data_IF_898899943163
#
_entry.id   IF_898899943163
#
_cell.length_a   1.000
_cell.length_b   1.000
_cell.length_c   1.000
_cell.angle_alpha   90.00
_cell.angle_beta   90.00
_cell.angle_gamma   90.00
#
_symmetry.space_group_name_H-M   'P 1'
#
loop_
_entity.id
_entity.type
_entity.pdbx_description
1 polymer ?
#
# COMPACT_ATOMS: atom_id res chain seq x y z
N UNK A 1 8.56 -6.63 -12.82
CA UNK A 1 8.81 -5.36 -11.80
C UNK A 1 8.08 -5.66 -10.98
N UNK A 2 8.83 -4.27 -9.68
CA UNK A 2 8.60 -4.70 -8.47
C UNK A 2 8.11 -2.83 -8.32
N UNK A 3 6.65 -3.20 -7.00
CA UNK A 3 6.00 -2.05 -7.08
C UNK A 3 6.08 -1.71 -5.60
N UNK A 4 6.35 -0.50 -5.13
CA UNK A 4 6.12 0.32 -3.61
C UNK A 4 4.34 0.86 -3.63
N UNK A 5 3.34 -0.18 -3.21
CA UNK A 5 2.09 0.14 -2.94
C UNK A 5 1.85 1.15 -2.14
N UNK A 6 1.23 2.59 -2.07
CA UNK A 6 1.09 3.74 -1.44
C UNK A 6 -0.19 2.67 -0.47
N UNK A 7 -0.44 3.60 0.52
CA UNK A 7 -1.59 3.08 1.98
C UNK A 7 -2.92 3.23 0.91
N UNK A 8 -3.06 4.21 -0.07
CA UNK A 8 -4.37 3.61 -0.65
C UNK A 8 -4.59 2.55 -1.36
N UNK A 9 -3.72 2.49 -2.48
CA UNK A 9 -3.39 1.31 -2.98
C UNK A 9 -3.69 0.03 -2.36
N UNK A 10 -2.44 0.00 -1.32
CA UNK A 10 -2.91 -1.46 -0.76
C UNK A 10 -3.73 -2.14 0.13
N UNK A 11 -4.83 -0.42 0.91
CA UNK A 11 -6.36 -1.20 0.92
C UNK A 11 -6.91 -1.03 -0.26
N UNK A 12 -7.24 -0.32 -0.84
CA UNK A 12 -8.06 -0.59 -1.86
C UNK A 12 -8.11 -1.93 -2.37
N UNK A 13 -6.48 -2.91 -2.74
CA UNK A 13 -6.55 -4.10 -3.21
C UNK A 13 -6.59 -5.01 -2.03
N UNK A 14 -6.35 -5.00 -0.82
CA UNK A 14 -6.60 -6.20 -0.01
C UNK A 14 -8.38 -6.07 0.27
N UNK A 15 -9.03 -5.25 0.19
CA UNK A 15 -10.13 -4.96 0.80
C UNK A 15 -11.39 -5.17 -0.70
N UNK A 16 -10.98 -5.15 -2.03
CA UNK A 16 -11.66 -5.20 -3.10
C UNK A 16 -12.29 -4.18 -2.96
N UNK A 17 -11.50 -2.69 -2.74
CA UNK A 17 -12.46 -1.46 -3.27
C UNK A 17 -12.49 -1.16 -4.76
N UNK A 18 -13.72 -0.09 -4.99
CA UNK A 18 -14.22 -0.23 -6.41
C UNK A 18 -13.54 1.19 -6.99
N UNK A 19 -12.59 1.85 -5.82
CA UNK A 19 -11.85 2.96 -6.34
C UNK A 19 -10.18 2.31 -7.54
N UNK A 20 -10.20 1.20 -6.80
CA UNK A 20 -8.82 0.66 -7.44
C UNK A 20 -9.69 0.20 -9.04
N UNK A 21 -9.11 0.07 -9.82
CA UNK A 21 -9.11 0.19 -11.46
C UNK A 21 -8.98 -1.64 -11.56
N UNK A 22 -10.05 -2.03 -12.51
CA UNK A 22 -9.06 -3.81 -12.84
C UNK A 22 -7.86 -3.55 -13.54
N UNK A 23 -7.49 -2.79 -13.96
CA UNK A 23 -6.18 -3.08 -15.01
C UNK A 23 -4.78 -2.85 -13.53
N UNK A 24 -5.00 -1.90 -12.77
CA UNK A 24 -4.65 -1.91 -11.36
C UNK A 24 -4.61 -3.18 -10.62
N UNK A 25 -5.68 -3.76 -10.72
CA UNK A 25 -5.83 -5.03 -9.99
C UNK A 25 -4.99 -6.33 -10.24
N UNK A 26 -4.97 -6.13 -11.80
CA UNK A 26 -4.20 -6.97 -12.59
C UNK A 26 -2.65 -7.25 -12.84
N UNK A 27 -2.29 -5.69 -12.34
CA UNK A 27 -1.00 -5.63 -11.96
C UNK A 27 -0.36 -6.19 -10.76
N UNK A 28 -0.90 -5.53 -9.59
CA UNK A 28 -0.97 -5.69 -8.38
C UNK A 28 -1.07 -7.79 -8.32
N UNK A 29 -1.60 -7.91 -9.31
CA UNK A 29 -1.81 -9.91 -8.64
C UNK A 29 -1.00 -10.43 -9.49
N UNK A 30 -0.03 -9.93 -10.45
CA UNK A 30 1.04 -10.42 -11.01
C UNK A 30 2.97 -10.18 -10.89
N UNK A 31 2.27 -9.15 -10.25
CA UNK A 31 4.08 -8.53 -10.01
C UNK A 31 4.25 -8.38 -8.61
N UNK A 32 5.55 -8.04 -8.36
CA UNK A 32 5.82 -7.92 -6.91
C UNK A 32 5.71 -6.99 -6.31
N UNK A 33 5.21 -7.19 -5.49
CA UNK A 33 4.72 -5.96 -4.67
C UNK A 33 4.75 -5.68 -3.17
N UNK A 34 5.17 -4.72 -2.66
CA UNK A 34 6.16 -4.21 -1.60
C UNK A 34 4.63 -3.12 -0.53
N UNK A 35 5.29 -3.03 0.45
CA UNK A 35 4.35 -2.49 1.19
C UNK A 35 5.30 -1.78 2.31
N UNK A 36 4.71 -0.47 2.96
CA UNK A 36 6.08 0.23 3.95
C UNK A 36 4.99 -0.35 5.49
N UNK A 37 5.84 -0.03 6.65
CA UNK A 37 5.52 0.53 7.85
C UNK A 37 4.89 1.66 8.16
N UNK A 38 5.27 2.40 7.17
CA UNK A 38 4.82 3.84 7.21
C UNK A 38 3.83 3.77 6.98
N UNK A 39 2.95 2.66 5.56
CA UNK A 39 1.54 3.12 5.32
C UNK A 39 1.14 2.12 6.64
N UNK A 40 1.40 1.48 7.19
CA UNK A 40 0.66 1.07 8.44
C UNK A 40 0.70 1.76 9.24
N UNK A 41 1.24 3.04 9.92
CA UNK A 41 1.46 3.88 10.52
C UNK A 41 0.46 4.84 10.63
N UNK A 42 0.41 4.97 9.08
CA UNK A 42 -0.39 6.04 8.72
C UNK A 42 -1.72 5.89 8.55
N UNK A 43 -2.47 4.46 8.41
CA UNK A 43 -4.05 3.61 8.79
C UNK A 43 -3.79 4.07 10.11
N UNK A 44 -2.67 3.54 10.94
CA UNK A 44 -3.04 3.22 12.89
C UNK A 44 -3.44 4.96 13.00
N UNK A 45 -3.03 6.07 12.11
CA UNK A 45 -3.50 7.21 12.92
C UNK A 45 -4.49 7.62 12.28
N UNK A 46 -4.97 7.24 10.90
CA UNK A 46 -5.97 7.53 10.56
C UNK A 46 -7.55 7.04 11.46
N UNK A 47 -6.83 5.76 11.74
CA UNK A 47 -8.13 4.91 12.29
C UNK A 47 -8.64 5.68 13.47
N UNK A 48 -7.16 5.90 14.53
CA UNK A 48 -7.29 6.48 15.85
C UNK A 48 -7.83 8.08 15.85
N UNK A 49 -8.01 8.81 14.60
CA UNK A 49 -8.77 9.96 14.50
C UNK A 49 -10.13 9.57 13.89
N UNK A 50 -10.57 8.25 13.60
CA UNK A 50 -11.88 8.03 12.93
C UNK A 50 -12.25 8.75 11.47
N UNK A 51 -10.58 8.85 10.96
CA UNK A 51 -10.72 9.24 9.48
C UNK A 51 -10.71 8.14 7.85
N UNK A 52 -10.95 6.72 8.53
CA UNK A 52 -10.76 5.79 7.76
C UNK A 52 -11.84 4.65 7.84
N UNK A 53 -12.46 4.20 7.25
CA UNK A 53 -13.93 3.55 7.06
C UNK A 53 -13.26 2.30 7.36
N UNK A 54 -12.32 1.86 6.84
CA UNK A 54 -11.82 0.66 6.90
C UNK A 54 -11.35 0.26 8.82
N UNK A 55 -11.78 -0.95 9.10
CA UNK A 55 -11.87 -0.73 11.00
C UNK A 55 -10.61 -2.30 10.68
N UNK A 56 -10.39 -2.51 9.95
CA UNK A 56 -9.27 -4.11 10.33
C UNK A 56 -8.57 -3.68 11.37
N UNK A 57 -7.65 -4.26 12.25
CA UNK A 57 -6.45 -4.05 13.30
C UNK A 57 -5.69 -4.70 12.09
N UNK A 58 -4.14 -3.66 12.83
CA UNK A 58 -3.45 -3.79 11.90
C UNK A 58 -2.45 -5.31 11.75
N UNK A 59 -2.51 -5.77 12.99
CA UNK A 59 -2.06 -7.70 12.75
C UNK A 59 -3.01 -7.82 11.50
N UNK A 60 -4.41 -7.91 11.23
CA UNK A 60 -5.22 -8.05 10.17
C UNK A 60 -5.05 -7.64 8.88
N UNK A 61 -4.20 -6.67 8.88
CA UNK A 61 -4.13 -5.82 7.46
C UNK A 61 -3.00 -6.84 7.17
N UNK A 62 -1.68 -6.76 8.00
CA UNK A 62 -0.65 -7.51 8.37
C UNK A 62 -0.26 -8.69 7.48
N UNK A 63 -1.90 -9.36 8.09
CA UNK A 63 -1.83 -10.94 7.29
C UNK A 63 -2.84 -11.14 6.12
N UNK A 64 -3.02 -10.07 6.00
CA UNK A 64 -3.57 -10.09 4.63
C UNK A 64 -2.77 -9.59 3.44
N UNK A 65 -2.13 -9.01 3.96
CA UNK A 65 -0.30 -8.54 2.96
C UNK A 65 0.30 -10.04 2.75
N UNK A 66 0.37 -10.91 3.63
CA UNK A 66 1.27 -12.25 3.80
C UNK A 66 0.60 -12.95 2.87
N UNK A 67 -1.13 -13.27 2.98
CA UNK A 67 -1.41 -13.77 2.28
C UNK A 67 -1.57 -13.65 0.55
N UNK A 68 -1.53 -12.20 0.17
CA UNK A 68 -1.09 -12.08 -1.23
C UNK A 68 0.01 -12.13 -1.45
N UNK A 69 1.36 -12.40 0.00
CA UNK A 69 2.25 -12.43 -0.97
C UNK A 69 3.32 -11.20 -0.80
N UNK A 70 2.84 -10.11 -0.40
CA UNK A 70 3.75 -8.97 -0.24
C UNK A 70 4.82 -8.95 0.51
N UNK A 71 5.56 -7.86 0.34
CA UNK A 71 7.17 -8.25 0.58
C UNK A 71 6.98 -6.94 1.51
N UNK A 72 7.51 -7.11 2.98
CA UNK A 72 7.65 -5.84 3.54
C UNK A 72 8.97 -4.98 3.42
N UNK A 73 8.86 -3.53 3.06
CA UNK A 73 9.77 -2.80 2.62
C UNK A 73 10.53 -2.04 4.41
N UNK A 74 11.52 -2.63 4.35
CA UNK A 74 12.30 -1.91 5.71
C UNK A 74 12.23 -0.76 5.68
N UNK A 75 11.97 0.33 7.45
CA UNK A 75 11.58 1.66 7.56
C UNK A 75 13.33 1.80 7.90
N UNK A 76 13.84 2.15 6.81
CA UNK A 76 15.65 2.69 6.76
C UNK A 76 15.39 4.42 6.04
N UNK A 77 16.51 4.48 6.32
CA UNK A 77 16.73 6.05 5.80
C UNK A 77 17.00 5.69 3.96
N UNK A 78 17.08 4.91 3.63
CA UNK A 78 17.04 4.86 2.26
C UNK A 78 15.55 4.17 1.87
N UNK A 79 15.13 3.47 2.53
CA UNK A 79 13.47 3.96 2.14
C UNK A 79 12.44 4.42 1.97
N UNK A 80 13.14 5.37 3.38
CA UNK A 80 11.85 6.69 3.59
C UNK A 80 12.55 7.89 2.39
N UNK A 81 13.55 8.07 1.73
CA UNK A 81 13.83 8.84 0.88
C UNK A 81 13.35 8.26 -0.70
N UNK A 82 13.35 7.23 -1.05
CA UNK A 82 11.94 6.24 -1.73
C UNK A 82 11.23 6.74 -2.16
N UNK A 83 10.41 6.75 -0.59
CA UNK A 83 9.02 7.34 -0.33
C UNK A 83 9.04 8.61 -0.59
N UNK A 84 9.81 9.56 -0.64
CA UNK A 84 9.92 10.75 -0.69
C UNK A 84 10.17 11.19 -2.04
N UNK A 85 10.30 10.44 -3.04
CA UNK A 85 10.72 10.51 -3.87
C UNK A 85 9.33 10.04 -5.33
N UNK A 86 8.88 9.74 -4.45
CA UNK A 86 7.07 8.91 -5.27
C UNK A 86 6.31 9.81 -5.54
N UNK A 87 6.07 10.19 -6.66
CA UNK A 87 4.86 11.42 -6.62
C UNK A 87 3.74 11.24 -6.19
N UNK A 88 3.14 12.62 -5.58
CA UNK A 88 1.88 12.68 -4.52
C UNK A 88 0.74 12.24 -6.22
N UNK A 89 0.22 11.46 -6.19
CA UNK A 89 -0.79 11.41 -7.25
C UNK A 89 -1.88 10.36 -6.84
N UNK A 90 -3.07 10.97 -6.07
CA UNK A 90 -4.07 10.48 -5.65
C UNK A 90 -5.01 9.78 -6.93
N UNK A 91 -5.17 10.49 -7.76
CA UNK A 91 -5.90 9.80 -8.94
C UNK A 91 -5.34 8.20 -9.55
N UNK A 92 -4.27 8.45 -9.39
CA UNK A 92 -3.60 6.84 -9.56
C UNK A 92 -3.00 6.59 -9.72
N UNK A 93 -2.63 5.15 -8.18
CA UNK A 93 -1.65 4.97 -7.13
C UNK A 93 -0.66 4.28 -7.77
N UNK A 94 -0.76 4.19 -9.33
CA UNK A 94 0.18 3.14 -9.94
C UNK A 94 1.47 3.88 -10.27
N UNK A 95 0.86 4.62 -11.04
CA UNK A 95 1.87 5.53 -11.58
C UNK A 95 3.21 6.10 -10.56
N UNK A 96 2.91 6.11 -9.40
CA UNK A 96 3.91 6.30 -8.50
C UNK A 96 4.83 4.93 -7.73
N UNK A 97 3.99 4.04 -8.05
CA UNK A 97 5.21 3.16 -7.39
C UNK A 97 6.19 2.16 -7.91
N UNK A 98 6.43 2.51 -8.46
CA UNK A 98 7.52 1.52 -9.37
C UNK A 98 9.15 1.77 -8.13
N UNK A 99 9.39 0.71 -8.18
CA UNK A 99 10.37 0.45 -7.53
C UNK A 99 11.57 -0.08 -8.49
N UNK A 100 12.85 -0.81 -8.67
CA UNK A 100 13.69 -0.99 -9.27
C UNK A 100 14.72 -1.79 -8.77
#
# INVERSE_FOLDING_TARGET
MKYLLDTHALLWYLFDDQNLSQSAKDIINREICYYSKISLWEITLKQTKNMLHYKQSIPEIIDACKEEEFYELPVTGQSLELIKSLPDIHKDPFDRLLIT
#
